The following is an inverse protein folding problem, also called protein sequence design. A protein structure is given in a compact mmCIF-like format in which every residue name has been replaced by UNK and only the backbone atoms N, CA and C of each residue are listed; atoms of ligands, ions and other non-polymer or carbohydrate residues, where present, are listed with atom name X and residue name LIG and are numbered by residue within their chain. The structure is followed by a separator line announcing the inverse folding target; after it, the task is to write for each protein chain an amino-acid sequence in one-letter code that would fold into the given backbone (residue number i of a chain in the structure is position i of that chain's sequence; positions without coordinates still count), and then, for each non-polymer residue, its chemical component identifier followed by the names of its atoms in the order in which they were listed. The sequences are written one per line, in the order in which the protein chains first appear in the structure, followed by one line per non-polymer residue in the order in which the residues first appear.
data_IF_147515985788
#
_entry.id   IF_147515985788
#
_cell.length_a   1.000
_cell.length_b   1.000
_cell.length_c   1.000
_cell.angle_alpha   90.00
_cell.angle_beta   90.00
_cell.angle_gamma   90.00
#
_symmetry.space_group_name_H-M   'P 1'
#
loop_
_entity.id
_entity.type
_entity.pdbx_description
1 polymer ?
#
# COMPACT_ATOMS: atom_id res chain seq x y z
N UNK A 1 -0.29 -25.25 -6.88
CA UNK A 1 -1.41 -26.14 -7.97
C UNK A 1 -1.59 -27.36 -7.80
N UNK A 2 -2.70 -27.27 -6.72
CA UNK A 2 -3.42 -28.76 -6.19
C UNK A 2 -3.19 -29.96 -7.30
N UNK A 3 -2.31 -31.09 -6.97
CA UNK A 3 -2.84 -32.20 -7.78
C UNK A 3 -4.14 -32.48 -7.58
N UNK A 4 -5.38 -33.26 -8.49
CA UNK A 4 -6.74 -33.90 -8.59
C UNK A 4 -6.15 -35.02 -8.97
N UNK A 5 -6.42 -36.20 -8.57
CA UNK A 5 -6.47 -37.66 -8.83
C UNK A 5 -8.20 -37.70 -9.60
N UNK A 6 -8.39 -38.23 -10.96
CA UNK A 6 -9.49 -37.89 -11.42
C UNK A 6 -9.99 -39.31 -11.31
N UNK A 7 -11.17 -40.18 -11.25
CA UNK A 7 -11.49 -41.28 -11.54
C UNK A 7 -11.45 -41.70 -13.25
N UNK A 8 -11.35 -40.64 -13.78
CA UNK A 8 -11.75 -40.64 -15.29
C UNK A 8 -9.25 -41.54 -15.91
N UNK A 9 -8.80 -40.84 -15.19
CA UNK A 9 -7.53 -41.02 -15.53
C UNK A 9 -7.12 -42.36 -14.56
N UNK A 10 -7.36 -42.45 -13.81
CA UNK A 10 -7.28 -43.68 -12.66
C UNK A 10 -7.90 -45.13 -13.60
N UNK A 11 -9.04 -44.74 -14.36
CA UNK A 11 -10.21 -46.01 -15.28
C UNK A 11 -10.17 -46.98 -13.72
N UNK A 12 -10.58 -46.50 -12.90
CA UNK A 12 -11.51 -47.19 -11.21
C UNK A 12 -11.97 -46.81 -10.58
N UNK A 13 -12.84 -46.60 -9.60
CA UNK A 13 -13.35 -46.48 -8.81
C UNK A 13 -11.92 -45.75 -7.38
N UNK A 14 -12.42 -43.82 -7.33
CA UNK A 14 -11.25 -43.58 -6.04
C UNK A 14 -11.57 -44.09 -4.69
N UNK A 15 -10.78 -44.59 -4.14
CA UNK A 15 -10.14 -45.09 -2.77
C UNK A 15 -10.35 -43.79 -1.70
N UNK A 16 -11.17 -43.87 -0.98
CA UNK A 16 -11.29 -43.37 0.63
C UNK A 16 -10.30 -42.42 0.56
N UNK A 17 -8.91 -42.53 0.65
CA UNK A 17 -7.63 -41.99 0.55
C UNK A 17 -7.25 -40.91 -0.19
N UNK A 18 -7.66 -41.27 -1.91
CA UNK A 18 -7.58 -40.50 -2.90
C UNK A 18 -8.79 -39.44 -2.75
N UNK A 19 -9.65 -39.75 -2.39
CA UNK A 19 -10.79 -38.41 -2.17
C UNK A 19 -10.26 -38.01 -0.98
N UNK A 20 -10.45 -38.24 0.33
CA UNK A 20 -9.72 -37.25 0.78
C UNK A 20 -8.23 -36.03 0.32
N UNK A 21 -7.22 -36.82 -0.16
CA UNK A 21 -6.15 -36.36 -0.82
C UNK A 21 -6.49 -35.33 -1.62
N UNK A 22 -8.16 -35.03 -2.47
CA UNK A 22 -8.23 -34.82 -3.33
C UNK A 22 -8.92 -33.33 -2.74
N UNK A 23 -9.69 -33.77 -1.50
CA UNK A 23 -10.10 -32.66 -0.64
C UNK A 23 -9.06 -31.62 0.15
N UNK A 24 -8.15 -32.58 0.56
CA UNK A 24 -7.27 -31.67 1.14
C UNK A 24 -6.12 -31.09 0.11
N UNK A 25 -6.24 -31.50 -0.73
CA UNK A 25 -5.08 -30.46 -1.99
C UNK A 25 -6.43 -29.35 -2.49
N UNK A 26 -7.35 -29.24 -2.47
CA UNK A 26 -8.19 -28.14 -2.80
C UNK A 26 -8.48 -27.39 -1.66
N UNK A 27 -8.28 -27.64 -0.63
CA UNK A 27 -8.55 -26.96 0.33
C UNK A 27 -7.22 -25.85 1.05
N UNK A 28 -6.32 -26.84 0.61
CA UNK A 28 -4.63 -26.03 0.54
C UNK A 28 -3.92 -24.85 0.06
N UNK A 29 -4.95 -25.32 -1.83
CA UNK A 29 -4.61 -24.54 -3.22
C UNK A 29 -5.83 -23.59 -3.20
N UNK A 30 -6.64 -23.43 -2.33
CA UNK A 30 -7.51 -22.33 -1.71
C UNK A 30 -6.63 -20.97 -1.16
N UNK A 31 -6.98 -19.50 -1.61
CA UNK A 31 -6.57 -18.25 -0.99
C UNK A 31 -7.20 -18.20 0.32
N UNK A 32 -6.75 -18.09 1.17
CA UNK A 32 -7.08 -17.94 3.11
C UNK A 32 -7.03 -16.47 2.95
N UNK A 33 -7.18 -15.58 4.27
CA UNK A 33 -6.84 -14.48 4.55
C UNK A 33 -5.30 -14.10 5.17
N UNK A 34 -5.02 -13.27 4.57
CA UNK A 34 -3.56 -13.44 4.51
C UNK A 34 -2.79 -13.70 3.06
N UNK A 35 -3.33 -14.52 2.04
CA UNK A 35 -2.67 -14.71 1.34
C UNK A 35 -2.41 -13.71 0.03
N UNK A 36 -0.94 -13.74 -0.06
CA UNK A 36 -0.92 -12.79 -1.66
C UNK A 36 -1.68 -13.72 -2.76
N UNK A 37 -2.30 -12.64 -3.40
CA UNK A 37 -2.47 -13.18 -4.84
C UNK A 37 -2.24 -12.78 -6.14
N UNK A 38 -1.67 -13.84 -6.84
CA UNK A 38 -0.66 -13.53 -7.70
C UNK A 38 -1.31 -14.48 -9.32
N UNK A 39 -2.39 -13.00 -9.97
CA UNK A 39 -2.92 -13.67 -10.91
C UNK A 39 -2.33 -12.85 -12.09
N UNK A 40 -2.14 -13.08 -13.94
CA UNK A 40 -1.85 -12.49 -14.80
C UNK A 40 -2.72 -11.11 -14.79
N UNK A 41 -3.92 -11.45 -14.99
CA UNK A 41 -4.46 -10.03 -14.92
C UNK A 41 -5.77 -10.38 -13.41
N UNK A 42 -6.18 -9.14 -12.72
CA UNK A 42 -7.49 -9.31 -11.79
C UNK A 42 -8.33 -8.21 -12.11
N UNK A 43 -9.49 -8.40 -12.23
CA UNK A 43 -10.36 -7.57 -13.04
C UNK A 43 -11.52 -7.73 -12.02
N UNK A 44 -11.94 -6.45 -11.38
CA UNK A 44 -12.60 -6.30 -10.02
C UNK A 44 -14.33 -5.49 -10.76
N UNK A 45 -15.03 -6.44 -10.82
CA UNK A 45 -16.74 -6.07 -11.62
C UNK A 45 -17.41 -5.40 -10.32
N UNK A 46 -16.91 -5.04 -9.15
CA UNK A 46 -17.44 -3.99 -8.18
C UNK A 46 -16.57 -3.41 -7.38
N UNK A 47 -16.98 -2.96 -6.12
CA UNK A 47 -15.99 -1.92 -5.08
C UNK A 47 -14.88 -2.57 -5.11
N UNK A 48 -13.87 -1.83 -5.26
CA UNK A 48 -12.43 -2.23 -4.31
C UNK A 48 -12.24 -1.88 -3.22
N UNK A 49 -11.99 -2.03 -1.94
CA UNK A 49 -11.50 -1.54 -0.54
C UNK A 49 -10.24 -1.67 -0.52
N UNK A 50 -9.55 -0.32 -0.34
CA UNK A 50 -8.08 -0.35 0.18
C UNK A 50 -7.94 -0.40 1.66
N UNK A 51 -6.53 -0.92 2.16
CA UNK A 51 -6.96 -0.55 3.82
C UNK A 51 -6.27 0.55 3.91
N UNK A 52 -7.57 1.00 5.14
CA UNK A 52 -7.08 2.70 5.54
C UNK A 52 -6.82 2.94 7.33
N UNK A 53 -5.84 3.66 7.69
CA UNK A 53 -5.85 3.75 9.06
C UNK A 53 -6.41 5.62 8.98
N UNK A 54 -8.17 5.35 9.79
CA UNK A 54 -8.41 6.53 9.45
C UNK A 54 -8.11 7.67 10.62
N UNK A 55 -7.26 7.26 11.59
CA UNK A 55 -7.02 8.49 13.15
C UNK A 55 -5.36 7.87 13.18
N UNK A 56 -4.73 8.13 12.37
CA UNK A 56 -3.01 7.88 12.89
C UNK A 56 -2.67 9.30 13.73
N UNK A 57 -1.66 9.07 15.20
CA UNK A 57 -1.13 10.21 15.49
C UNK A 57 0.21 10.48 15.16
N UNK A 58 0.33 11.25 14.49
CA UNK A 58 2.20 11.58 14.11
C UNK A 58 2.68 11.67 15.76
N UNK A 59 4.00 11.23 15.33
CA UNK A 59 5.05 11.34 16.13
C UNK A 59 6.41 11.32 16.20
N UNK A 60 7.34 11.97 17.20
CA UNK A 60 8.56 12.05 16.57
C UNK A 60 9.24 13.22 16.48
N UNK A 61 10.04 14.08 16.38
CA UNK A 61 10.60 14.88 14.89
C UNK A 61 11.68 14.22 14.23
N UNK A 62 11.76 13.23 14.37
CA UNK A 62 12.91 12.40 13.33
C UNK A 62 12.32 11.61 12.75
N UNK A 63 13.07 10.60 11.96
CA UNK A 63 12.89 9.40 11.20
C UNK A 63 12.40 8.38 11.69
N UNK A 64 13.22 8.08 13.44
CA UNK A 64 12.91 6.91 14.05
C UNK A 64 12.40 6.90 14.55
N UNK A 65 11.66 7.78 15.41
CA UNK A 65 10.67 8.03 16.27
C UNK A 65 8.96 8.45 15.98
N UNK A 66 8.95 8.44 14.71
CA UNK A 66 8.31 8.95 13.33
C UNK A 66 7.18 7.61 13.66
N UNK A 67 5.74 8.23 13.66
CA UNK A 67 4.58 6.95 13.26
C UNK A 67 5.19 6.18 12.18
N UNK A 68 5.34 4.53 12.59
CA UNK A 68 5.06 3.83 11.38
C UNK A 68 3.53 3.98 10.53
N UNK A 69 4.03 4.01 9.19
CA UNK A 69 2.55 3.98 8.70
C UNK A 69 2.20 2.49 8.01
N UNK A 70 0.83 2.04 8.33
CA UNK A 70 1.04 0.41 7.71
C UNK A 70 -0.27 0.25 6.88
N UNK A 71 -0.81 1.42 6.75
CA UNK A 71 -1.77 1.19 5.20
C UNK A 71 -2.05 1.97 4.21
N UNK A 72 -2.36 1.30 3.11
CA UNK A 72 -2.57 2.83 1.49
C UNK A 72 -2.88 3.83 1.72
N UNK A 73 -3.92 4.03 3.06
CA UNK A 73 -4.10 4.99 2.45
C UNK A 73 -4.50 5.48 4.58
N UNK A 74 -3.66 7.01 5.08
CA UNK A 74 -3.51 7.67 6.08
C UNK A 74 -4.29 8.92 6.34
N UNK A 75 -5.46 8.60 7.03
CA UNK A 75 -5.58 10.01 8.26
C UNK A 75 -4.86 10.20 9.16
N UNK A 76 -4.30 11.66 8.65
CA UNK A 76 -3.21 12.10 9.93
C UNK A 76 -4.01 13.23 10.97
N UNK A 77 -4.92 12.66 11.76
CA UNK A 77 -5.90 13.21 12.76
C UNK A 77 -5.21 14.09 14.35
N UNK A 78 -3.67 14.03 14.26
CA UNK A 78 -3.10 14.33 15.42
C UNK A 78 -1.73 14.49 15.24
N UNK A 79 -1.63 15.52 15.54
CA UNK A 79 0.01 16.60 15.41
C UNK A 79 0.48 17.52 16.13
N UNK A 80 1.36 17.35 16.61
CA UNK A 80 2.23 18.72 17.11
C UNK A 80 3.03 19.45 15.75
N UNK A 81 3.62 20.43 15.80
CA UNK A 81 4.25 20.64 14.63
C UNK A 81 5.91 20.18 15.15
N UNK A 82 5.81 19.26 14.06
CA UNK A 82 7.54 19.00 13.48
C UNK A 82 7.36 17.74 14.06
N UNK A 83 6.53 17.26 14.03
CA UNK A 83 6.11 15.40 14.08
C UNK A 83 5.58 15.22 13.00
N UNK A 84 6.43 13.48 12.57
CA UNK A 84 6.02 12.61 11.81
C UNK A 84 6.10 11.73 11.63
N UNK A 85 5.13 11.02 10.23
CA UNK A 85 5.37 9.86 9.90
C UNK A 85 6.18 9.09 9.47
N UNK A 86 6.67 7.80 8.91
CA UNK A 86 7.52 7.00 8.03
C UNK A 86 6.54 5.78 6.96
N UNK A 87 6.98 5.97 6.33
CA UNK A 87 6.11 4.69 5.01
C UNK A 87 6.56 3.84 5.40
N UNK A 88 6.04 2.57 5.15
CA UNK A 88 6.38 1.76 5.10
C UNK A 88 7.31 0.76 3.87
N UNK A 89 8.59 -0.37 4.25
CA UNK A 89 9.18 -0.59 3.15
C UNK A 89 8.77 -0.43 1.89
N UNK A 90 9.94 0.12 0.69
CA UNK A 90 9.38 0.35 0.00
C UNK A 90 9.75 -0.89 -0.93
N UNK A 91 8.42 -1.35 -1.97
CA UNK A 91 8.36 -2.38 -2.74
C UNK A 91 7.63 -1.93 -3.93
N UNK A 92 8.38 -2.45 -4.72
CA UNK A 92 7.96 -1.49 -6.54
C UNK A 92 6.58 -1.73 -6.70
N UNK A 93 6.18 -0.87 -7.06
CA UNK A 93 4.64 -0.71 -7.18
C UNK A 93 3.28 -0.24 -6.05
N UNK A 94 3.96 -0.27 -4.89
CA UNK A 94 3.60 -0.03 -3.96
C UNK A 94 3.04 1.44 -3.82
N UNK A 95 1.75 1.68 -3.49
CA UNK A 95 1.21 3.44 -3.35
C UNK A 95 0.88 3.60 -1.60
N UNK A 96 1.09 4.76 -1.16
CA UNK A 96 1.26 5.26 -0.02
C UNK A 96 0.06 6.20 -0.35
N UNK A 97 -0.73 6.57 0.42
CA UNK A 97 -1.76 8.16 0.43
C UNK A 97 -1.74 8.17 1.85
N UNK A 98 -1.50 9.67 2.25
CA UNK A 98 -1.39 10.23 3.51
C UNK A 98 -2.56 11.96 3.11
N UNK A 99 -2.93 12.36 3.73
CA UNK A 99 -4.27 13.36 4.39
C UNK A 99 -3.60 13.87 5.69
N UNK A 100 -3.08 14.94 5.70
CA UNK A 100 -2.50 15.78 7.22
C UNK A 100 -4.35 16.88 7.30
N UNK A 101 -4.86 16.11 8.04
CA UNK A 101 -6.21 16.80 9.05
C UNK A 101 -5.70 17.49 9.82
N UNK A 102 -4.54 17.50 10.38
CA UNK A 102 -4.28 18.58 11.40
C UNK A 102 -3.89 19.82 10.72
N UNK A 103 -3.92 20.75 12.23
CA UNK A 103 -3.96 22.03 12.14
C UNK A 103 -2.22 22.65 11.73
N UNK A 104 -1.55 21.56 11.88
CA UNK A 104 0.04 21.61 11.82
C UNK A 104 0.58 20.94 10.43
N UNK A 105 2.00 21.53 9.83
CA UNK A 105 2.71 20.98 9.50
C UNK A 105 2.97 19.47 9.95
N UNK A 106 3.50 18.23 8.97
CA UNK A 106 4.16 17.24 9.43
C UNK A 106 4.64 16.89 8.57
N UNK A 107 5.97 16.13 8.92
CA UNK A 107 7.15 15.62 8.39
C UNK A 107 6.24 14.37 7.73
N UNK A 108 7.12 14.18 6.37
CA UNK A 108 6.59 13.09 6.14
C UNK A 108 8.50 12.48 5.38
N UNK A 109 8.62 10.98 6.73
CA UNK A 109 9.38 10.21 5.85
C UNK A 109 9.69 9.24 5.01
N UNK A 110 11.17 8.71 4.44
CA UNK A 110 10.58 7.43 3.85
C UNK A 110 11.01 6.81 5.08
N UNK A 111 11.08 5.15 4.75
CA UNK A 111 11.92 4.04 5.37
C UNK A 111 13.26 4.27 5.38
N UNK A 112 13.84 3.77 6.63
CA UNK A 112 15.71 3.79 6.46
C UNK A 112 15.76 3.04 4.97
N UNK A 113 17.01 4.10 4.45
CA UNK A 113 17.61 3.77 3.79
C UNK A 113 16.53 4.09 1.94
N UNK A 114 15.87 5.16 2.43
CA UNK A 114 15.03 5.42 1.29
C UNK A 114 14.94 6.77 0.80
N UNK A 115 14.41 7.05 -0.39
CA UNK A 115 14.30 8.52 -0.37
C UNK A 115 12.89 8.76 -1.17
N UNK A 116 12.65 10.27 -1.29
CA UNK A 116 11.02 10.38 -1.38
C UNK A 116 11.47 11.45 -2.99
N UNK A 117 11.39 11.27 -3.92
CA UNK A 117 11.78 12.07 -5.01
C UNK A 117 13.11 12.33 -5.37
N UNK A 118 13.49 13.56 -5.16
CA UNK A 118 15.39 14.29 -5.49
C UNK A 118 15.26 14.81 -4.05
N UNK A 119 14.92 14.34 -2.76
CA UNK A 119 15.10 14.65 -1.38
C UNK A 119 16.36 14.34 -0.96
N UNK A 120 16.81 13.25 -1.54
CA UNK A 120 17.78 12.34 -0.93
C UNK A 120 17.56 11.35 0.01
N UNK A 121 18.46 10.32 0.39
CA UNK A 121 18.37 9.42 1.50
C UNK A 121 17.72 9.58 2.74
N UNK A 122 16.85 8.92 3.41
CA UNK A 122 16.35 9.55 4.91
C UNK A 122 15.85 11.06 5.02
N UNK A 123 15.87 11.75 3.71
CA UNK A 123 15.16 13.04 3.65
C UNK A 123 13.40 13.12 4.26
N UNK A 124 13.36 14.28 5.08
CA UNK A 124 11.63 14.43 5.18
C UNK A 124 11.56 14.98 4.27
N UNK A 125 10.28 15.22 3.73
CA UNK A 125 9.26 16.16 3.07
C UNK A 125 7.64 16.88 4.03
N UNK A 126 8.12 17.97 3.62
CA UNK A 126 6.83 18.35 4.24
C UNK A 126 5.57 18.33 3.94
N UNK A 127 4.48 17.89 4.33
CA UNK A 127 3.22 18.33 4.48
C UNK A 127 2.10 18.98 4.84
N UNK A 128 1.73 20.20 4.21
CA UNK A 128 0.79 21.16 5.06
C UNK A 128 -0.27 20.73 5.77
N UNK A 129 -0.89 21.73 6.36
CA UNK A 129 -1.97 21.27 7.02
C UNK A 129 -3.16 20.91 6.22
N UNK A 130 -4.47 20.53 5.88
CA UNK A 130 -5.25 20.07 5.12
C UNK A 130 -4.47 19.52 3.45
N UNK A 131 -2.88 19.35 3.46
CA UNK A 131 -2.92 18.69 2.07
C UNK A 131 -2.84 17.47 2.55
N UNK A 132 -2.69 16.64 0.91
CA UNK A 132 -2.88 15.13 0.62
C UNK A 132 -1.90 15.22 -0.34
N UNK A 133 -0.54 13.76 -0.27
CA UNK A 133 -0.02 13.37 -1.39
C UNK A 133 -0.52 12.09 -1.43
N UNK A 134 -0.06 11.36 -2.58
CA UNK A 134 0.37 10.05 -3.10
C UNK A 134 1.71 9.48 -3.21
N UNK A 135 1.98 9.43 -3.03
CA UNK A 135 3.43 8.03 -3.47
C UNK A 135 3.60 6.86 -3.48
N UNK A 136 4.10 6.74 -5.30
CA UNK A 136 4.30 5.23 -5.85
C UNK A 136 5.87 5.16 -5.24
N UNK A 137 6.14 3.79 -5.13
CA UNK A 137 7.07 3.56 -5.36
C UNK A 137 8.23 2.93 -6.36
N UNK A 138 8.36 3.51 -7.20
CA UNK A 138 9.11 3.44 -8.49
C UNK A 138 10.16 2.39 -8.50
N UNK A 139 11.00 1.79 -7.60
CA UNK A 139 12.29 1.07 -7.23
C UNK A 139 12.29 0.86 -5.26
N UNK A 140 12.55 -0.35 -5.29
CA UNK A 140 13.03 -0.73 -4.10
C UNK A 140 13.58 0.16 -2.97
N UNK A 141 13.52 1.38 -3.18
CA UNK A 141 14.50 2.56 -2.37
C UNK A 141 13.98 3.68 -2.44
N UNK A 142 12.97 4.35 -4.04
CA UNK A 142 12.57 5.42 -4.51
C UNK A 142 11.27 5.52 -4.26
N UNK A 143 10.55 6.75 -3.61
CA UNK A 143 8.91 6.64 -3.35
C UNK A 143 8.92 8.23 -4.61
N UNK A 144 7.92 8.34 -4.93
CA UNK A 144 7.91 9.27 -6.68
C UNK A 144 6.44 10.03 -5.63
N UNK A 145 6.39 10.94 -5.29
CA UNK A 145 5.03 11.73 -5.42
C UNK A 145 4.50 12.20 -6.61
N UNK A 146 2.89 11.98 -6.64
CA UNK A 146 2.63 11.98 -7.84
C UNK A 146 1.72 13.48 -7.57
N UNK A 147 1.93 14.24 -8.44
CA UNK A 147 1.66 16.09 -8.48
C UNK A 147 0.20 15.40 -8.87
N UNK A 148 -0.78 16.46 -8.24
CA UNK A 148 -1.92 16.69 -9.27
C UNK A 148 -1.53 17.51 -10.32
N UNK A 149 -2.45 16.95 -11.02
CA UNK A 149 -2.66 17.45 -12.68
C UNK A 149 -2.67 19.09 -12.17
N UNK A 150 -1.88 20.31 -12.82
CA UNK A 150 -2.26 21.02 -13.01
C UNK A 150 -2.88 22.10 -14.18
N UNK A 151 -4.44 21.84 -14.09
CA UNK A 151 -5.16 22.00 -15.46
C UNK A 151 -4.88 24.12 -15.65
N UNK A 152 -4.70 24.31 -16.56
CA UNK A 152 -4.79 25.57 -17.10
C UNK A 152 -5.54 25.79 -18.26
N UNK A 153 -5.73 26.91 -18.09
CA UNK A 153 -7.34 27.45 -19.09
C UNK A 153 -6.03 27.63 -20.63
N UNK A 154 -6.96 28.24 -21.48
CA UNK A 154 -6.26 28.92 -22.71
C UNK A 154 -5.78 30.01 -22.78
N UNK A 155 -5.99 30.99 -21.36
CA UNK A 155 -5.42 32.40 -20.99
C UNK A 155 -4.09 31.67 -20.16
N UNK A 156 -3.53 30.35 -19.97
CA UNK A 156 -2.44 29.93 -19.25
C UNK A 156 -2.86 30.41 -17.44
N UNK A 157 -3.84 30.43 -17.17
CA UNK A 157 -4.52 30.90 -15.62
C UNK A 157 -4.85 29.24 -14.95
N UNK A 158 -4.19 29.11 -13.61
CA UNK A 158 -4.32 27.41 -12.85
C UNK A 158 -5.76 27.89 -12.82
N UNK A 159 -6.41 26.32 -13.13
CA UNK A 159 -8.07 26.42 -13.02
C UNK A 159 -8.04 24.99 -11.24
N UNK A 160 -8.51 25.57 -10.01
CA UNK A 160 -8.67 24.75 -9.34
C UNK A 160 -10.10 24.08 -9.10
#
# INVERSE_FOLDING_TARGET
MATITSRSEKGSPLTNNEVDANFDNLNNDKYESGDDISVGALIVTGDSTFSTSAAVSAAGSVQGDATVLTKSYNLVTTATANQGVVFPTAVTGKTVNILNATAVSIKIYPASGEQIDSLGTNAAKNLAPGASITLVCSSGTLWKSLLPVIIYDSSGSQIN
#
